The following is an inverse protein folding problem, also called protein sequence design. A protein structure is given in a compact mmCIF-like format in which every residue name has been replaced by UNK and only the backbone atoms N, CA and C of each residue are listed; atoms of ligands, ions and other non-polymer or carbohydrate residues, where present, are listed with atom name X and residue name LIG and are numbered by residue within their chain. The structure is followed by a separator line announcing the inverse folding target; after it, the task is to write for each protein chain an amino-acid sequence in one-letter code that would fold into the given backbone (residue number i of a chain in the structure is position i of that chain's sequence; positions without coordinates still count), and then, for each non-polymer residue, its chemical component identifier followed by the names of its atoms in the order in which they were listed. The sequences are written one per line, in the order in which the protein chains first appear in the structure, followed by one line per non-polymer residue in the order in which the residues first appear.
data_IF_328435912941
#
_entry.id   IF_328435912941
#
_cell.length_a   1.000
_cell.length_b   1.000
_cell.length_c   1.000
_cell.angle_alpha   90.00
_cell.angle_beta   90.00
_cell.angle_gamma   90.00
#
_symmetry.space_group_name_H-M   'P 1'
#
loop_
_entity.id
_entity.type
_entity.pdbx_description
1 polymer ?
#
# COMPACT_ATOMS: atom_id res chain seq x y z
N UNK A 1 9.50 25.24 11.42
CA UNK A 1 9.19 24.14 10.98
C UNK A 1 8.88 23.81 9.51
N UNK A 2 10.35 24.38 8.70
CA UNK A 2 9.95 24.27 6.89
C UNK A 2 10.59 22.36 7.05
N UNK A 3 10.91 21.63 7.84
CA UNK A 3 11.08 20.14 7.78
C UNK A 3 9.76 19.43 7.44
N UNK A 4 8.24 20.28 7.71
CA UNK A 4 7.26 19.66 7.60
C UNK A 4 6.36 20.43 6.33
N UNK A 5 7.06 21.17 5.21
CA UNK A 5 6.72 21.46 4.07
C UNK A 5 7.36 20.28 3.19
N UNK A 6 8.11 19.60 3.38
CA UNK A 6 8.61 18.44 2.50
C UNK A 6 8.16 16.63 3.27
N UNK A 7 7.64 16.11 2.24
CA UNK A 7 6.82 15.10 3.12
C UNK A 7 8.27 13.77 3.25
N UNK A 8 9.16 14.10 2.62
CA UNK A 8 10.69 13.20 3.32
C UNK A 8 11.07 13.27 4.00
N UNK A 9 11.59 14.76 4.17
CA UNK A 9 11.94 15.48 5.70
C UNK A 9 10.29 15.18 6.95
N UNK A 10 9.96 15.18 6.73
CA UNK A 10 8.83 14.82 7.86
C UNK A 10 8.84 13.46 8.18
N UNK A 11 8.86 12.68 7.13
CA UNK A 11 9.12 11.33 7.09
C UNK A 11 10.10 10.79 8.13
N UNK A 12 11.66 11.70 7.85
CA UNK A 12 12.77 11.30 8.42
C UNK A 12 12.63 11.88 9.90
N UNK A 13 12.27 13.03 9.88
CA UNK A 13 11.77 13.29 11.32
C UNK A 13 11.49 12.52 12.39
N UNK A 14 10.20 11.80 12.05
CA UNK A 14 9.25 10.73 12.15
C UNK A 14 10.16 9.38 12.65
N UNK A 15 11.31 9.00 11.89
CA UNK A 15 12.17 8.06 12.34
C UNK A 15 13.02 8.79 13.51
N UNK A 16 13.84 9.66 12.70
CA UNK A 16 14.41 10.46 14.38
C UNK A 16 14.19 10.59 15.64
N UNK A 17 12.64 10.95 15.31
CA UNK A 17 11.80 10.63 16.50
C UNK A 17 11.88 9.88 17.58
N UNK A 18 11.47 8.50 16.71
CA UNK A 18 11.27 7.48 17.07
C UNK A 18 12.74 6.68 17.64
N UNK A 19 13.76 7.21 17.26
CA UNK A 19 14.98 6.69 17.89
C UNK A 19 15.58 7.49 19.42
N UNK A 20 15.13 8.66 19.10
CA UNK A 20 15.64 9.79 20.07
C UNK A 20 14.67 9.14 21.34
N UNK A 21 13.30 8.61 21.38
CA UNK A 21 12.43 8.30 22.13
C UNK A 21 12.39 6.73 22.99
N UNK A 22 13.35 5.87 21.90
CA UNK A 22 13.47 4.86 22.29
C UNK A 22 15.20 5.12 23.12
N UNK A 23 15.94 5.68 22.62
CA UNK A 23 17.02 6.23 23.55
C UNK A 23 16.66 6.41 24.77
N UNK A 24 15.89 7.42 24.64
CA UNK A 24 15.27 8.22 26.48
C UNK A 24 14.95 7.44 27.27
N UNK A 25 14.34 6.85 26.39
CA UNK A 25 13.24 5.17 27.40
C UNK A 25 14.27 4.29 27.69
N UNK A 26 15.09 4.27 27.12
CA UNK A 26 16.33 3.41 27.85
C UNK A 26 17.15 4.10 29.12
N UNK A 27 17.46 5.15 28.59
CA UNK A 27 18.45 5.65 29.56
C UNK A 27 17.59 6.10 30.98
N UNK A 28 16.40 5.87 31.25
CA UNK A 28 15.40 6.23 32.44
C UNK A 28 15.09 5.03 32.95
N UNK A 29 14.89 4.02 31.69
CA UNK A 29 14.11 3.08 32.70
C UNK A 29 15.47 1.69 32.73
N UNK A 30 16.59 1.99 32.14
CA UNK A 30 17.21 0.61 31.94
C UNK A 30 17.03 -0.48 30.88
N UNK A 31 15.78 0.06 30.46
CA UNK A 31 15.23 -1.77 29.90
C UNK A 31 14.97 -0.66 28.65
N UNK A 32 14.39 -2.04 27.04
CA UNK A 32 14.33 -1.52 25.73
C UNK A 32 12.99 -1.16 25.95
N UNK A 33 12.04 -0.66 25.27
CA UNK A 33 10.19 -0.31 25.15
C UNK A 33 10.11 -1.46 24.31
N UNK A 34 10.38 -2.71 24.48
CA UNK A 34 10.16 -3.69 23.30
C UNK A 34 9.96 -4.61 24.27
N UNK A 35 8.61 -5.30 23.69
CA UNK A 35 8.65 -7.50 24.73
C UNK A 35 8.99 -7.99 24.29
N UNK A 36 9.32 -8.69 22.47
CA UNK A 36 10.27 -8.70 21.58
C UNK A 36 11.13 -8.52 21.65
N UNK A 37 12.31 -9.61 20.43
CA UNK A 37 13.05 -9.10 19.61
C UNK A 37 13.35 -8.07 19.25
N UNK A 38 14.55 -7.21 19.25
CA UNK A 38 14.53 -6.20 18.27
C UNK A 38 14.61 -6.42 17.05
N UNK A 39 14.52 -7.93 16.21
CA UNK A 39 14.21 -7.98 15.10
C UNK A 39 12.70 -8.18 14.58
N UNK A 40 12.54 -8.89 15.57
CA UNK A 40 10.65 -8.92 15.53
C UNK A 40 10.21 -7.29 15.00
N UNK A 41 10.13 -6.71 16.21
CA UNK A 41 9.63 -5.50 16.54
C UNK A 41 10.25 -4.88 15.26
N UNK A 42 11.36 -4.69 14.44
CA UNK A 42 11.48 -4.06 13.28
C UNK A 42 10.74 -4.78 12.46
N UNK A 43 10.29 -6.20 11.88
CA UNK A 43 9.51 -6.98 10.87
C UNK A 43 8.17 -5.94 11.10
N UNK A 44 7.55 -6.23 12.48
CA UNK A 44 5.91 -5.73 12.86
C UNK A 44 6.14 -4.30 13.03
N UNK A 45 6.98 -3.66 12.59
CA UNK A 45 6.82 -2.10 12.79
C UNK A 45 7.33 -1.41 10.74
N UNK A 46 7.57 -2.28 10.33
CA UNK A 46 7.78 -2.54 8.87
C UNK A 46 6.45 -2.47 8.29
N UNK A 47 6.14 -4.07 8.52
CA UNK A 47 5.14 -4.17 7.92
C UNK A 47 4.36 -3.53 8.37
N UNK A 48 3.31 -2.67 9.30
CA UNK A 48 2.41 -1.67 9.71
C UNK A 48 2.66 -0.53 8.78
N UNK A 49 3.83 0.39 8.86
CA UNK A 49 3.73 1.33 8.23
C UNK A 49 3.79 1.28 6.67
N UNK A 50 4.63 0.14 6.24
CA UNK A 50 4.29 0.16 4.60
C UNK A 50 2.69 -0.92 4.58
N UNK A 51 1.57 -1.42 5.31
CA UNK A 51 0.73 -1.82 5.32
C UNK A 51 -0.36 -1.10 5.60
N UNK A 52 0.21 0.21 6.18
CA UNK A 52 -1.34 1.11 6.25
C UNK A 52 -0.94 2.00 4.96
N UNK A 53 0.28 2.63 4.54
CA UNK A 53 0.47 2.85 2.95
C UNK A 53 -0.34 1.87 1.70
N UNK A 54 -0.03 1.22 2.01
CA UNK A 54 -0.71 0.17 0.89
C UNK A 54 -2.39 -0.01 0.98
N UNK A 55 -2.56 -0.41 2.12
CA UNK A 55 -4.46 -0.52 2.35
C UNK A 55 -5.27 1.01 2.25
N UNK A 56 -4.54 2.00 3.02
CA UNK A 56 -4.69 3.22 2.95
C UNK A 56 -5.28 3.61 1.78
N UNK A 57 -4.23 3.24 0.80
CA UNK A 57 -4.34 3.70 -0.98
C UNK A 57 -4.83 2.75 -1.80
N UNK A 58 -5.29 1.62 -1.47
CA UNK A 58 -6.30 0.81 -1.82
C UNK A 58 -7.64 1.36 -1.35
N UNK A 59 -7.59 2.04 -0.47
CA UNK A 59 -9.20 2.43 0.40
C UNK A 59 -9.30 3.81 -0.11
N UNK A 60 -8.54 4.74 -0.50
CA UNK A 60 -8.76 5.78 -1.34
C UNK A 60 -8.88 5.98 -2.72
N UNK A 61 -8.54 4.99 -3.60
CA UNK A 61 -8.60 4.66 -4.98
C UNK A 61 -10.10 3.88 -5.30
N UNK A 62 -10.53 3.06 -4.06
CA UNK A 62 -11.83 2.53 -4.59
C UNK A 62 -13.09 3.41 -3.98
N UNK A 63 -13.08 3.91 -2.91
CA UNK A 63 -13.97 5.14 -2.15
C UNK A 63 -13.88 6.24 -2.81
N UNK A 64 -13.05 7.17 -3.12
CA UNK A 64 -12.49 8.12 -3.70
C UNK A 64 -12.62 8.41 -4.64
N UNK A 65 -10.79 8.05 -5.18
CA UNK A 65 -10.65 8.52 -6.40
C UNK A 65 -11.22 7.75 -7.63
N UNK A 66 -12.26 6.63 -7.39
CA UNK A 66 -12.79 6.15 -8.75
C UNK A 66 -14.49 7.02 -9.04
N UNK A 67 -14.67 7.74 -7.68
CA UNK A 67 -16.14 8.68 -8.30
C UNK A 67 -15.37 10.02 -8.47
N UNK A 68 -14.28 10.15 -7.90
CA UNK A 68 -13.68 11.64 -8.18
C UNK A 68 -13.42 11.55 -10.03
N UNK A 69 -12.56 10.91 -10.56
CA UNK A 69 -12.73 10.48 -11.69
C UNK A 69 -13.70 10.52 -12.52
N UNK A 70 -14.63 10.21 -12.29
CA UNK A 70 -16.34 9.62 -13.23
C UNK A 70 -16.20 11.29 -12.82
N UNK A 71 -16.23 12.54 -12.39
CA UNK A 71 -16.71 13.48 -12.19
C UNK A 71 -16.12 14.61 -13.13
N UNK A 72 -14.89 14.59 -13.21
CA UNK A 72 -13.93 15.10 -14.22
C UNK A 72 -14.29 14.86 -16.16
N UNK A 73 -14.25 15.85 -16.45
CA UNK A 73 -14.29 15.51 -18.08
C UNK A 73 -12.71 15.72 -18.62
N UNK A 74 -12.94 15.11 -19.86
CA UNK A 74 -11.26 15.11 -20.57
C UNK A 74 -10.43 15.92 -20.59
N UNK A 75 -10.58 17.24 -20.21
CA UNK A 75 -9.55 18.03 -20.44
C UNK A 75 -8.84 17.92 -19.10
N UNK A 76 -9.88 17.72 -17.76
CA UNK A 76 -9.45 17.65 -16.73
C UNK A 76 -8.92 16.15 -16.13
N UNK A 77 -9.33 15.49 -16.87
CA UNK A 77 -8.60 14.19 -16.22
C UNK A 77 -6.82 14.30 -16.97
N UNK A 78 -6.75 14.88 -18.31
CA UNK A 78 -5.54 14.94 -18.55
C UNK A 78 -4.86 15.66 -17.90
N UNK A 79 -4.88 16.22 -16.84
CA UNK A 79 -4.20 17.10 -15.78
C UNK A 79 -3.76 16.13 -14.74
N UNK A 80 -5.16 15.77 -14.20
CA UNK A 80 -5.26 15.07 -13.01
C UNK A 80 -4.52 13.66 -13.49
N UNK A 81 -4.70 12.99 -14.09
CA UNK A 81 -4.55 11.36 -14.12
C UNK A 81 -2.53 11.17 -14.36
N UNK A 82 -2.24 11.78 -15.43
CA UNK A 82 -0.97 12.17 -15.47
C UNK A 82 0.14 12.39 -14.39
N UNK A 83 -0.88 13.59 -13.33
CA UNK A 83 0.07 13.68 -12.16
C UNK A 83 -0.01 13.42 -10.82
N UNK A 84 -1.49 13.09 -10.41
CA UNK A 84 -1.89 11.92 -9.11
C UNK A 84 -1.58 10.87 -9.69
N UNK A 85 -1.57 9.54 -10.17
CA UNK A 85 -1.67 8.61 -10.81
C UNK A 85 -0.42 7.79 -10.62
N UNK A 86 0.60 8.21 -11.12
CA UNK A 86 1.99 7.57 -11.08
C UNK A 86 2.41 7.92 -9.78
N UNK A 87 2.71 9.25 -8.71
CA UNK A 87 2.78 9.13 -7.86
C UNK A 87 2.11 8.17 -6.71
N UNK A 88 0.98 8.26 -6.90
CA UNK A 88 0.24 7.37 -5.92
C UNK A 88 -0.04 5.96 -6.33
N UNK A 89 0.32 4.83 -7.41
CA UNK A 89 0.49 3.98 -7.67
C UNK A 89 2.10 3.25 -7.21
N UNK A 90 3.04 4.19 -7.43
CA UNK A 90 4.22 3.88 -7.04
C UNK A 90 4.45 3.49 -5.79
N UNK A 91 3.89 4.39 -4.89
CA UNK A 91 3.55 4.04 -3.09
C UNK A 91 2.67 2.75 -2.84
N UNK A 92 1.60 2.61 -3.72
CA UNK A 92 1.04 1.28 -3.86
C UNK A 92 1.21 0.17 -3.97
N UNK A 93 1.92 0.07 -4.97
CA UNK A 93 3.42 -1.05 -5.40
C UNK A 93 4.14 -1.71 -4.31
N UNK A 94 4.72 -0.26 -4.10
CA UNK A 94 5.87 -0.52 -3.13
C UNK A 94 5.84 -1.20 -1.62
N UNK A 95 4.70 -0.78 -1.60
CA UNK A 95 3.86 -0.69 -0.22
C UNK A 95 3.62 -2.19 -0.11
N UNK A 96 2.88 -2.63 -0.85
CA UNK A 96 2.13 -3.96 -0.97
C UNK A 96 3.59 -4.82 -0.88
N UNK A 97 4.65 -4.95 -2.11
CA UNK A 97 5.50 -5.67 -1.87
C UNK A 97 6.41 -5.60 -0.30
N UNK A 98 6.40 -4.83 -0.09
CA UNK A 98 6.73 -3.90 1.24
C UNK A 98 6.51 -4.89 2.29
N UNK A 99 5.03 -4.80 2.60
CA UNK A 99 4.23 -4.82 3.86
C UNK A 99 3.88 -6.94 3.55
N UNK A 100 4.01 -7.43 2.19
CA UNK A 100 4.09 -8.70 2.17
C UNK A 100 5.59 -9.40 2.30
N UNK A 101 6.64 -9.20 1.96
CA UNK A 101 7.49 -9.43 2.50
C UNK A 101 8.12 -9.22 3.72
N UNK A 102 7.84 -8.44 4.55
CA UNK A 102 7.89 -8.17 5.84
C UNK A 102 7.00 -9.23 6.74
N UNK A 103 5.67 -9.59 6.71
CA UNK A 103 5.10 -10.27 6.80
C UNK A 103 4.76 -11.82 6.48
N UNK A 104 5.91 -12.15 5.53
CA UNK A 104 7.11 -13.36 5.28
C UNK A 104 7.31 -13.46 6.00
N UNK A 105 8.39 -12.60 6.36
CA UNK A 105 9.39 -12.51 7.76
C UNK A 105 8.23 -12.84 8.81
N UNK A 106 7.57 -12.34 9.10
CA UNK A 106 7.09 -12.68 10.55
C UNK A 106 6.06 -14.28 10.76
N UNK A 107 5.81 -14.39 9.32
CA UNK A 107 5.04 -16.14 9.52
C UNK A 107 6.60 -16.91 10.10
N UNK A 108 7.65 -16.55 9.27
CA UNK A 108 8.55 -17.39 9.14
C UNK A 108 9.07 -17.44 10.68
N UNK A 109 9.23 -16.71 11.57
CA UNK A 109 9.79 -16.39 12.97
C UNK A 109 8.67 -16.46 13.99
N UNK A 110 7.47 -16.18 13.82
CA UNK A 110 6.16 -16.16 14.79
C UNK A 110 5.24 -17.35 14.61
N UNK A 111 5.19 -17.66 13.24
CA UNK A 111 3.82 -18.90 12.88
C UNK A 111 4.88 -20.43 12.00
N UNK A 112 5.92 -20.78 12.62
CA UNK A 112 6.21 -21.72 12.01
C UNK A 112 5.74 -22.96 11.45
N UNK A 113 4.92 -23.42 12.36
CA UNK A 113 3.64 -24.64 12.05
C UNK A 113 2.41 -23.86 11.67
N UNK A 114 1.55 -24.90 11.69
CA UNK A 114 0.20 -24.71 11.39
C UNK A 114 -0.67 -25.24 12.49
N UNK A 115 -0.32 -25.26 13.77
CA UNK A 115 -1.06 -25.92 14.98
C UNK A 115 -1.86 -25.25 15.14
N UNK A 116 -1.57 -23.94 15.49
CA UNK A 116 -2.24 -23.16 16.46
C UNK A 116 -3.08 -22.18 15.55
N UNK A 117 -4.21 -21.83 16.43
CA UNK A 117 -5.67 -20.93 15.88
C UNK A 117 -4.86 -19.64 15.01
N UNK A 118 -4.25 -18.79 16.14
CA UNK A 118 -3.17 -17.80 15.81
C UNK A 118 -2.48 -17.72 14.17
N UNK A 119 -2.02 -19.31 14.76
CA UNK A 119 -0.78 -19.21 13.36
C UNK A 119 -1.78 -19.49 12.41
N UNK A 120 -2.91 -20.48 12.05
CA UNK A 120 -3.93 -20.26 10.99
C UNK A 120 -4.63 -18.89 10.65
N UNK A 121 -4.68 -18.32 11.75
CA UNK A 121 -5.07 -17.00 10.89
C UNK A 121 -4.00 -16.35 10.73
N UNK A 122 -2.92 -16.53 10.58
CA UNK A 122 -1.60 -15.17 10.20
C UNK A 122 -1.38 -15.71 8.81
N UNK A 123 -1.43 -17.50 8.49
CA UNK A 123 -1.11 -18.10 7.69
C UNK A 123 -2.91 -17.37 6.64
N UNK A 124 -3.81 -17.65 6.52
CA UNK A 124 -4.77 -17.19 5.74
C UNK A 124 -5.26 -15.95 5.56
N UNK A 125 -4.48 -14.71 6.45
CA UNK A 125 -4.14 -13.48 6.29
C UNK A 125 -2.98 -12.98 5.65
N UNK A 126 -1.67 -13.67 5.71
CA UNK A 126 -0.47 -13.78 4.77
C UNK A 126 -0.74 -14.21 3.41
N UNK A 127 -1.55 -15.15 3.04
CA UNK A 127 -2.08 -15.75 1.78
C UNK A 127 -3.05 -14.55 0.99
N UNK A 128 -3.90 -14.35 1.34
CA UNK A 128 -4.48 -12.99 0.87
C UNK A 128 -3.86 -11.92 0.45
N UNK A 129 -3.37 -11.50 1.20
CA UNK A 129 -1.73 -10.99 1.44
C UNK A 129 -1.74 -10.62 -0.01
N UNK A 130 -0.42 -12.13 -0.05
CA UNK A 130 0.40 -12.37 -1.14
C UNK A 130 -0.54 -12.24 -2.48
N UNK A 131 -2.14 -13.39 -2.52
CA UNK A 131 -2.86 -12.85 -3.51
C UNK A 131 -3.11 -11.18 -4.25
N UNK A 132 -3.44 -10.50 -3.41
CA UNK A 132 -3.39 -9.25 -3.72
C UNK A 132 -2.31 -8.41 -3.98
N UNK A 133 -1.36 -8.74 -3.58
CA UNK A 133 0.09 -8.33 -3.73
C UNK A 133 0.36 -8.75 -4.86
N UNK A 134 0.12 -9.78 -5.38
CA UNK A 134 0.64 -10.58 -7.10
C UNK A 134 -0.68 -9.87 -7.77
N UNK A 135 -2.13 -9.37 -7.49
CA UNK A 135 -2.85 -8.64 -8.48
C UNK A 135 -2.89 -7.48 -8.78
N UNK A 136 -1.75 -6.81 -7.84
CA UNK A 136 -1.18 -5.90 -7.81
C UNK A 136 -0.06 -5.27 -9.43
N UNK A 137 0.75 -6.30 -9.04
CA UNK A 137 1.91 -6.42 -9.98
C UNK A 137 1.41 -7.08 -11.52
N UNK A 138 0.69 -7.95 -11.32
CA UNK A 138 0.49 -8.33 -12.56
C UNK A 138 -0.96 -8.02 -13.60
N UNK A 139 -1.96 -7.25 -12.57
CA UNK A 139 -3.02 -6.48 -13.06
C UNK A 139 -2.97 -5.37 -13.00
N UNK A 140 -2.96 -4.69 -12.22
CA UNK A 140 -3.37 -3.23 -11.51
C UNK A 140 -2.39 -2.56 -12.28
N UNK A 141 -1.22 -2.10 -12.32
CA UNK A 141 -0.30 -1.59 -12.24
C UNK A 141 -0.02 -1.71 -14.08
N UNK A 142 0.34 -2.82 -14.73
CA UNK A 142 0.31 -3.04 -16.24
C UNK A 142 -1.05 -2.01 -16.75
N UNK A 143 -2.23 -1.85 -16.36
CA UNK A 143 -3.12 -1.46 -16.94
C UNK A 143 -3.51 0.05 -16.38
N UNK A 144 -2.79 0.53 -14.99
CA UNK A 144 -2.63 1.93 -15.36
C UNK A 144 -1.50 2.51 -15.85
N UNK A 145 -0.36 1.83 -16.31
CA UNK A 145 0.60 2.26 -16.32
C UNK A 145 0.19 2.63 -18.22
N UNK A 146 -0.32 2.12 -18.80
CA UNK A 146 -1.16 1.93 -19.91
C UNK A 146 -2.01 2.93 -20.11
N UNK A 147 -3.16 3.26 -19.10
CA UNK A 147 -3.61 4.44 -18.92
C UNK A 147 -3.59 5.63 -19.01
N UNK A 148 -2.23 5.83 -18.27
CA UNK A 148 -1.78 7.49 -17.76
C UNK A 148 -0.98 7.84 -19.04
N UNK A 149 0.04 6.72 -19.21
CA UNK A 149 0.22 6.83 -21.03
C UNK A 149 -0.29 7.33 -22.35
N UNK A 150 -2.10 7.18 -22.32
CA UNK A 150 -2.89 7.19 -23.56
C UNK A 150 -3.41 8.25 -23.01
N UNK A 151 -3.64 8.70 -21.34
CA UNK A 151 -4.70 10.05 -21.52
C UNK A 151 -3.42 11.51 -21.37
N UNK A 152 -2.02 10.92 -20.89
CA UNK A 152 -1.34 12.39 -20.98
C UNK A 152 -1.38 12.44 -22.52
N UNK A 153 -0.73 11.25 -23.71
CA UNK A 153 -0.86 11.69 -25.12
C UNK A 153 -2.26 12.29 -25.38
N UNK A 154 -3.54 11.88 -25.01
CA UNK A 154 -4.37 12.45 -25.46
C UNK A 154 -4.47 14.00 -25.07
N UNK A 155 -4.06 14.22 -24.06
CA UNK A 155 -4.43 15.79 -22.98
C UNK A 155 -3.13 16.38 -24.07
N UNK A 156 -1.95 15.96 -24.84
CA UNK A 156 -0.82 16.84 -24.96
C UNK A 156 -1.22 16.91 -26.85
N UNK A 157 -2.05 16.08 -27.81
CA UNK A 157 -2.28 16.01 -28.91
C UNK A 157 -3.63 16.52 -29.48
N UNK A 158 -4.31 16.97 -27.99
CA UNK A 158 -5.84 16.87 -28.44
C UNK A 158 -6.70 15.96 -28.83
N UNK A 159 -6.03 14.82 -29.01
CA UNK A 159 -6.88 13.78 -30.16
C UNK A 159 -7.54 13.20 -28.57
N UNK A 160 -8.73 12.14 -29.26
CA UNK A 160 -9.39 11.34 -28.19
C UNK A 160 -8.77 9.96 -27.91
N UNK A 161 -9.17 9.33 -26.36
CA UNK A 161 -8.18 8.51 -25.84
C UNK A 161 -9.03 7.23 -26.86
N UNK A 162 -7.57 6.21 -27.02
CA UNK A 162 -7.98 5.05 -27.61
C UNK A 162 -9.41 4.92 -27.17
N UNK A 163 -10.19 3.72 -28.02
CA UNK A 163 -11.33 3.24 -27.14
C UNK A 163 -11.01 2.00 -26.16
N UNK A 164 -9.43 1.50 -26.63
CA UNK A 164 -9.56 0.17 -25.83
C UNK A 164 -8.98 1.04 -24.79
N UNK A 165 -9.03 2.36 -23.49
CA UNK A 165 -8.60 3.01 -22.88
C UNK A 165 -9.86 2.26 -22.00
N UNK A 166 -10.72 2.35 -22.52
CA UNK A 166 -12.12 1.85 -21.74
C UNK A 166 -12.04 0.43 -20.86
N UNK A 167 -11.40 -0.23 -21.95
CA UNK A 167 -11.60 -1.39 -21.27
C UNK A 167 -10.44 -2.15 -20.43
N UNK A 168 -9.45 -1.26 -20.40
CA UNK A 168 -7.96 -1.47 -19.64
C UNK A 168 -8.82 -0.44 -18.16
N UNK A 169 -9.33 0.22 -18.42
CA UNK A 169 -9.81 1.05 -17.25
C UNK A 169 -10.80 0.39 -16.50
N UNK A 170 -12.28 -0.62 -16.72
CA UNK A 170 -12.76 -1.73 -16.51
C UNK A 170 -11.63 -2.27 -15.72
N UNK A 171 -10.90 -3.44 -16.54
CA UNK A 171 -10.30 -4.15 -15.62
C UNK A 171 -8.75 -4.06 -14.55
N UNK A 172 -8.26 -2.72 -14.71
CA UNK A 172 -7.92 -1.99 -13.49
C UNK A 172 -9.28 -1.51 -12.43
N UNK A 173 -9.85 -1.60 -12.52
CA UNK A 173 -11.23 -0.78 -11.66
C UNK A 173 -11.28 -2.47 -11.06
N UNK A 174 -11.87 -3.44 -11.66
CA UNK A 174 -12.15 -4.25 -11.31
C UNK A 174 -10.59 -5.08 -10.65
N UNK A 175 -9.89 -5.43 -10.91
CA UNK A 175 -8.69 -6.00 -10.21
C UNK A 175 -8.43 -5.06 -8.99
N UNK A 176 -8.65 -3.92 -9.04
CA UNK A 176 -8.79 -3.13 -7.40
C UNK A 176 -9.92 -3.39 -6.51
N UNK A 177 -11.08 -3.68 -6.71
CA UNK A 177 -12.30 -3.87 -6.54
C UNK A 177 -12.32 -5.69 -5.62
N UNK A 178 -11.42 -6.41 -6.22
CA UNK A 178 -11.31 -7.39 -5.82
C UNK A 178 -10.31 -7.47 -4.75
N UNK A 179 -8.98 -6.44 -4.55
CA UNK A 179 -8.14 -6.24 -3.91
C UNK A 179 -9.23 -5.62 -2.29
N UNK A 180 -10.10 -4.52 -2.58
CA UNK A 180 -10.80 -4.55 -1.66
C UNK A 180 -11.71 -5.13 -0.78
N UNK A 181 -12.26 -5.63 -1.56
CA UNK A 181 -13.02 -7.10 -1.41
C UNK A 181 -12.14 -8.17 -0.31
N UNK A 182 -11.13 -8.71 -0.99
CA UNK A 182 -10.21 -9.44 -0.27
C UNK A 182 -9.74 -9.00 1.25
N UNK A 183 -9.11 -7.36 1.00
CA UNK A 183 -8.60 -6.52 2.07
C UNK A 183 -9.37 -6.85 3.20
N UNK A 184 -10.42 -7.02 3.07
CA UNK A 184 -11.83 -7.25 4.22
C UNK A 184 -11.30 -8.52 5.55
N UNK A 185 -11.27 -9.51 4.79
CA UNK A 185 -11.40 -10.54 5.50
C UNK A 185 -9.65 -11.02 5.72
N UNK A 186 -8.92 -10.33 4.67
CA UNK A 186 -7.87 -10.34 4.98
C UNK A 186 -7.22 -9.85 5.87
N UNK A 187 -7.91 -8.24 6.82
CA UNK A 187 -7.10 -7.46 7.68
C UNK A 187 -8.28 -8.21 8.89
N UNK A 188 -8.99 -9.18 8.78
CA UNK A 188 -9.63 -9.56 10.24
C UNK A 188 -8.67 -10.81 10.39
N UNK A 189 -8.27 -11.68 9.45
CA UNK A 189 -7.32 -12.80 10.28
C UNK A 189 -6.03 -12.28 10.69
N UNK A 190 -5.54 -11.45 9.85
CA UNK A 190 -3.92 -10.57 10.55
C UNK A 190 -4.54 -9.81 11.61
N UNK A 191 -5.57 -9.47 11.77
CA UNK A 191 -6.13 -8.92 13.16
C UNK A 191 -6.25 -10.12 14.76
N UNK A 192 -6.68 -10.98 13.66
CA UNK A 192 -7.17 -12.39 14.25
C UNK A 192 -6.09 -13.27 15.18
N UNK A 193 -4.26 -13.41 14.52
CA UNK A 193 -3.40 -13.85 14.73
C UNK A 193 -2.74 -13.72 15.61
#
# INVERSE_FOLDING_TARGET
MKFLENPNQTMIAGFVLTAALVAGWIAVTGVAPISDSWVETAFRWIHYLAGITWIGLLYFFNLINAGFLKSLDAGQKGVVVPRLMPSALNWFRHGATVTVLAGVGLIVILHPSLSGTGDKAAWIGGALGLIMMINVHAIIWPCQKKIIAMTAESAASGKPTPPEMADLAKKALYASRINFMLSIPMLFFMGAA
#
